data_IF_380457866807
#
_entry.id   IF_380457866807
#
_cell.length_a   1.000
_cell.length_b   1.000
_cell.length_c   1.000
_cell.angle_alpha   90.00
_cell.angle_beta   90.00
_cell.angle_gamma   90.00
#
_symmetry.space_group_name_H-M   'P 1'
#
loop_
_entity.id
_entity.type
_entity.pdbx_description
1 polymer ?
#
# COMPACT_ATOMS: atom_id res chain seq x y z
N UNK A 1 -23.63 -32.48 0.06
CA UNK A 1 -22.55 -33.40 0.63
C UNK A 1 -21.55 -32.24 1.25
N UNK A 2 -22.49 -31.62 2.15
CA UNK A 2 -21.66 -30.46 2.65
C UNK A 2 -20.59 -30.60 3.63
N UNK A 3 -19.49 -30.73 3.16
CA UNK A 3 -17.95 -31.05 4.20
C UNK A 3 -18.40 -28.99 4.65
N UNK A 4 -19.04 -27.80 5.13
CA UNK A 4 -18.43 -26.44 5.30
C UNK A 4 -17.13 -26.64 5.72
N UNK A 5 -15.73 -26.74 5.29
CA UNK A 5 -14.66 -27.17 5.29
C UNK A 5 -14.58 -25.94 6.04
N UNK A 6 -14.37 -25.86 7.25
CA UNK A 6 -13.42 -24.49 8.31
C UNK A 6 -12.21 -24.09 7.48
N UNK A 7 -12.22 -22.97 7.47
CA UNK A 7 -11.19 -22.00 6.36
C UNK A 7 -10.80 -21.32 7.62
N UNK A 8 -9.74 -21.59 8.55
CA UNK A 8 -8.70 -20.94 9.17
C UNK A 8 -8.31 -19.78 9.14
N UNK A 9 -7.79 -19.70 7.36
CA UNK A 9 -7.62 -18.36 7.16
C UNK A 9 -7.81 -18.00 5.69
N UNK A 10 -8.21 -16.40 5.20
CA UNK A 10 -8.39 -16.43 3.77
C UNK A 10 -7.07 -15.36 2.95
N UNK A 11 -6.51 -15.49 2.50
CA UNK A 11 -5.42 -14.61 2.29
C UNK A 11 -5.52 -14.48 0.50
N UNK A 12 -5.70 -13.39 0.37
CA UNK A 12 -5.78 -12.46 -0.96
C UNK A 12 -5.14 -11.48 -1.00
N UNK A 13 -4.38 -11.33 -2.68
CA UNK A 13 -3.91 -10.36 -3.06
C UNK A 13 -5.20 -9.37 -4.50
N UNK A 14 -5.70 -7.96 -3.44
CA UNK A 14 -6.57 -7.64 -3.73
C UNK A 14 -6.05 -6.25 -4.32
N UNK A 15 -6.56 -5.23 -5.10
CA UNK A 15 -7.07 -3.89 -4.83
C UNK A 15 -8.25 -3.43 -4.19
N UNK A 16 -8.25 -2.18 -4.44
CA UNK A 16 -9.67 -1.54 -3.27
C UNK A 16 -10.90 -1.90 -3.94
N UNK A 17 -11.11 -1.75 -4.98
CA UNK A 17 -12.73 -2.21 -5.31
C UNK A 17 -13.53 -3.55 -5.49
N UNK A 18 -12.22 -4.46 -5.96
CA UNK A 18 -11.85 -6.10 -5.57
C UNK A 18 -12.31 -6.71 -4.06
N UNK A 19 -11.57 -5.82 -3.63
CA UNK A 19 -11.67 -6.08 -1.85
C UNK A 19 -12.95 -6.04 -1.21
N UNK A 20 -13.15 -4.41 -1.52
CA UNK A 20 -14.18 -4.01 -1.02
C UNK A 20 -15.82 -4.55 -1.02
N UNK A 21 -15.90 -5.43 -2.34
CA UNK A 21 -16.48 -6.13 -2.72
C UNK A 21 -16.76 -7.67 -2.48
N UNK A 22 -15.82 -8.20 -2.30
CA UNK A 22 -15.56 -9.53 -1.47
C UNK A 22 -16.19 -9.39 0.03
N UNK A 23 -15.62 -8.55 0.51
CA UNK A 23 -15.83 -8.24 2.19
C UNK A 23 -17.69 -8.34 2.35
N UNK A 24 -18.22 -7.32 1.18
CA UNK A 24 -19.71 -6.99 1.57
C UNK A 24 -20.59 -8.48 0.85
N UNK A 25 -19.98 -9.50 0.08
CA UNK A 25 -20.54 -10.18 -0.61
C UNK A 25 -19.75 -11.34 0.79
N UNK A 26 -18.62 -11.34 1.35
CA UNK A 26 -18.70 -12.15 2.32
C UNK A 26 -19.08 -12.24 3.46
N UNK A 27 -19.89 -11.23 4.04
CA UNK A 27 -20.74 -11.09 5.06
C UNK A 27 -22.04 -11.18 4.18
N UNK A 28 -22.82 -10.83 3.71
CA UNK A 28 -24.12 -11.32 2.66
C UNK A 28 -24.06 -12.67 2.61
N UNK A 29 -23.01 -13.50 2.53
CA UNK A 29 -23.16 -15.06 2.10
C UNK A 29 -22.80 -15.72 3.51
N UNK A 30 -22.73 -15.06 4.59
CA UNK A 30 -22.08 -15.94 5.76
C UNK A 30 -20.83 -16.31 5.36
N UNK A 31 -19.92 -16.47 4.73
CA UNK A 31 -18.78 -17.03 4.30
C UNK A 31 -18.08 -16.40 5.69
N UNK A 32 -17.49 -17.73 6.27
CA UNK A 32 -16.61 -17.30 7.63
C UNK A 32 -15.12 -17.91 7.43
N UNK A 33 -14.17 -16.94 7.53
CA UNK A 33 -12.60 -17.86 8.47
C UNK A 33 -12.20 -17.15 9.09
N UNK A 34 -11.54 -17.63 10.44
CA UNK A 34 -11.08 -16.98 11.30
C UNK A 34 -9.95 -15.91 11.38
N UNK A 35 -8.94 -16.00 10.19
CA UNK A 35 -8.28 -14.76 9.37
C UNK A 35 -8.43 -13.92 8.39
N UNK A 36 -9.11 -13.07 7.99
CA UNK A 36 -8.49 -12.66 6.80
C UNK A 36 -7.71 -11.13 6.55
N UNK A 37 -6.67 -12.11 5.69
CA UNK A 37 -5.48 -11.07 5.01
C UNK A 37 -5.52 -10.60 3.84
N UNK A 38 -5.62 -9.27 3.49
CA UNK A 38 -5.22 -8.92 2.25
C UNK A 38 -4.41 -8.02 2.17
N UNK A 39 -3.93 -7.72 0.90
CA UNK A 39 -2.59 -7.05 0.87
C UNK A 39 -3.12 -5.60 0.47
N UNK A 40 -3.49 -4.92 -0.78
CA UNK A 40 -3.49 -3.22 -0.72
C UNK A 40 -4.43 -2.66 -0.16
N UNK A 41 -5.69 -3.30 -0.42
CA UNK A 41 -6.77 -2.53 0.15
C UNK A 41 -7.35 -1.82 1.40
N UNK A 42 -6.47 -2.59 2.71
CA UNK A 42 -6.80 -2.26 3.65
C UNK A 42 -6.31 -0.91 3.82
N UNK A 43 -5.12 -0.76 3.75
CA UNK A 43 -4.21 0.77 3.54
C UNK A 43 -4.96 2.05 3.23
N UNK A 44 -6.19 1.87 2.01
CA UNK A 44 -6.82 2.28 1.44
C UNK A 44 -7.72 3.47 3.06
N UNK A 45 -7.28 4.83 2.91
CA UNK A 45 -7.99 6.05 3.61
C UNK A 45 -9.02 5.76 3.79
N UNK A 46 -10.00 5.61 2.66
CA UNK A 46 -11.30 5.23 2.18
C UNK A 46 -11.81 3.87 2.62
N UNK A 47 -10.95 2.80 3.01
CA UNK A 47 -11.68 1.73 3.59
C UNK A 47 -12.37 1.23 4.44
N UNK A 48 -11.90 2.14 6.18
CA UNK A 48 -13.30 1.72 6.82
C UNK A 48 -14.36 2.17 6.22
N UNK A 49 -14.54 3.80 5.88
CA UNK A 49 -15.98 4.18 5.20
C UNK A 49 -16.52 3.53 4.07
N UNK A 50 -15.63 2.48 3.42
CA UNK A 50 -16.40 1.53 2.34
C UNK A 50 -16.85 0.39 2.75
N UNK A 51 -16.43 -0.73 3.83
CA UNK A 51 -17.35 -2.03 4.35
C UNK A 51 -17.65 -1.33 5.62
N UNK A 52 -17.27 -0.47 6.34
CA UNK A 52 -18.03 -0.61 7.63
C UNK A 52 -17.51 -1.98 8.22
N UNK A 53 -18.50 -2.27 9.09
CA UNK A 53 -18.66 -3.66 9.87
C UNK A 53 -17.54 -4.76 9.54
N UNK A 54 -18.34 -4.89 8.30
CA UNK A 54 -17.37 -5.88 7.41
C UNK A 54 -15.66 -5.80 7.15
N UNK A 55 -15.49 -4.85 7.70
CA UNK A 55 -13.89 -4.45 7.87
C UNK A 55 -13.31 -4.67 8.93
N UNK A 56 -14.09 -5.01 9.93
CA UNK A 56 -14.00 -5.54 11.23
C UNK A 56 -12.85 -6.49 11.42
N UNK A 57 -11.69 -6.66 11.87
CA UNK A 57 -10.90 -7.49 11.91
C UNK A 57 -10.18 -8.29 10.79
N UNK A 58 -10.34 -7.44 9.59
CA UNK A 58 -9.52 -7.57 9.01
C UNK A 58 -8.05 -6.78 8.82
N UNK A 59 -7.17 -7.89 8.21
CA UNK A 59 -5.66 -7.83 8.42
C UNK A 59 -5.34 -7.07 6.78
N UNK A 60 -4.50 -5.95 7.01
CA UNK A 60 -3.70 -5.83 5.56
C UNK A 60 -1.80 -5.79 5.98
N UNK A 61 -1.41 -6.23 4.50
CA UNK A 61 0.15 -6.03 4.63
C UNK A 61 0.17 -4.84 3.88
N UNK A 62 0.73 -3.73 4.66
CA UNK A 62 1.62 -2.37 3.59
C UNK A 62 2.55 -2.12 3.91
N UNK A 63 2.97 -1.94 2.54
CA UNK A 63 4.50 -1.90 2.21
C UNK A 63 5.26 -0.04 2.60
N UNK A 64 3.80 0.81 2.83
CA UNK A 64 4.37 1.89 3.71
C UNK A 64 2.78 2.20 4.18
N UNK A 65 3.33 3.14 5.73
CA UNK A 65 2.43 3.77 6.08
C UNK A 65 2.62 5.53 6.91
N UNK A 66 1.78 6.31 6.81
CA UNK A 66 1.92 7.62 7.71
C UNK A 66 2.72 7.60 9.18
N UNK A 67 2.38 6.39 9.36
CA UNK A 67 2.74 6.28 11.25
C UNK A 67 3.73 5.15 11.32
N UNK A 68 4.66 4.36 9.75
CA UNK A 68 5.85 3.47 10.22
C UNK A 68 7.12 4.49 10.78
N UNK A 69 7.71 4.30 11.55
CA UNK A 69 8.68 4.47 12.26
C UNK A 69 10.03 4.48 11.38
N UNK A 70 9.91 4.70 10.06
CA UNK A 70 10.70 4.91 8.95
C UNK A 70 11.31 6.69 8.46
N UNK A 71 13.10 6.52 8.19
CA UNK A 71 12.73 7.55 7.21
C UNK A 71 13.71 7.27 5.98
N UNK A 72 13.59 8.27 5.26
CA UNK A 72 14.48 8.16 3.94
C UNK A 72 15.50 8.88 4.16
N UNK A 73 16.08 8.21 3.09
CA UNK A 73 18.18 7.68 3.38
C UNK A 73 18.88 9.09 2.79
N UNK A 74 17.60 9.10 1.73
CA UNK A 74 17.36 10.24 0.24
C UNK A 74 17.31 11.75 1.07
N UNK A 75 16.30 11.97 1.40
CA UNK A 75 15.76 12.58 2.03
C UNK A 75 15.96 13.63 3.37
N UNK A 76 16.16 12.40 4.24
CA UNK A 76 16.07 12.67 5.39
C UNK A 76 14.46 12.71 6.31
N UNK A 77 13.16 12.46 5.69
CA UNK A 77 12.28 12.91 6.15
C UNK A 77 11.42 11.88 6.36
N UNK A 78 10.91 11.55 7.43
CA UNK A 78 10.01 10.90 8.10
C UNK A 78 8.90 10.63 7.62
N UNK A 79 7.65 9.08 7.50
CA UNK A 79 7.10 8.52 6.96
C UNK A 79 6.18 9.94 7.31
N UNK A 80 5.72 10.67 8.11
CA UNK A 80 4.83 11.91 8.83
C UNK A 80 4.65 13.20 7.85
N UNK A 81 6.31 13.06 7.59
CA UNK A 81 6.74 14.40 7.41
C UNK A 81 6.36 14.66 5.66
N UNK A 82 6.56 13.27 4.86
CA UNK A 82 6.18 13.00 3.76
C UNK A 82 4.79 13.61 3.31
N UNK A 83 3.84 12.45 4.21
CA UNK A 83 2.47 12.86 4.24
C UNK A 83 1.87 14.09 4.24
N UNK A 84 2.26 14.40 5.53
CA UNK A 84 2.14 16.70 5.56
C UNK A 84 2.40 17.03 4.49
N UNK A 85 3.41 16.63 3.75
CA UNK A 85 3.73 17.67 2.37
C UNK A 85 2.95 17.19 1.23
N UNK A 86 2.61 16.13 1.19
CA UNK A 86 1.59 15.53 0.44
C UNK A 86 0.07 15.97 0.38
N UNK A 87 0.03 16.12 1.53
CA UNK A 87 -1.65 17.00 2.49
C UNK A 87 -1.50 17.80 1.97
N UNK A 88 -0.09 18.80 2.22
CA UNK A 88 -0.51 20.39 2.04
C UNK A 88 -0.32 20.88 0.60
N UNK A 89 -0.21 20.03 -0.32
CA UNK A 89 0.08 19.90 -1.77
C UNK A 89 -1.58 19.08 -2.87
N UNK A 90 -2.08 18.23 -2.52
CA UNK A 90 -2.92 17.31 -2.35
C UNK A 90 -4.09 17.33 -2.29
N UNK A 91 -4.01 17.73 -0.93
CA UNK A 91 -5.36 18.19 0.13
C UNK A 91 -5.68 16.59 -0.28
N UNK A 92 -5.09 15.55 0.05
CA UNK A 92 -5.39 14.19 0.51
C UNK A 92 -4.50 13.26 1.35
N UNK A 93 -4.74 12.30 2.04
CA UNK A 93 -4.03 11.11 2.76
C UNK A 93 -2.97 10.80 1.28
N UNK A 94 -2.12 10.59 1.70
CA UNK A 94 -1.51 9.31 0.28
C UNK A 94 -1.57 8.39 0.55
N UNK A 95 -1.60 7.02 0.04
CA UNK A 95 -1.97 5.77 -0.11
C UNK A 95 -0.46 5.21 -0.45
N UNK A 96 0.20 4.26 0.24
CA UNK A 96 1.31 3.31 -0.12
C UNK A 96 2.07 4.28 -1.67
N UNK A 97 1.03 4.17 -3.03
CA UNK A 97 1.39 4.54 -4.38
C UNK A 97 1.80 5.73 -4.40
N UNK A 98 1.81 6.27 -3.52
CA UNK A 98 2.38 7.77 -3.64
C UNK A 98 3.84 7.96 -3.50
N UNK A 99 3.93 7.26 -2.40
CA UNK A 99 4.74 7.34 -1.62
C UNK A 99 5.99 6.46 -2.27
N UNK A 100 5.08 5.42 -3.04
CA UNK A 100 6.35 4.23 -3.84
C UNK A 100 6.69 5.41 -5.65
N UNK A 101 5.92 6.01 -5.79
CA UNK A 101 5.94 6.72 -6.98
C UNK A 101 6.83 7.96 -6.60
N UNK A 102 6.72 8.58 -5.69
CA UNK A 102 8.01 9.28 -5.22
C UNK A 102 9.14 9.27 -5.07
N UNK A 103 9.09 7.87 -4.15
CA UNK A 103 10.84 7.14 -3.56
C UNK A 103 11.23 6.64 -5.32
N UNK A 104 10.70 6.19 -6.46
CA UNK A 104 11.09 5.78 -7.68
C UNK A 104 11.52 7.12 -8.15
N UNK A 105 10.96 8.20 -8.28
CA UNK A 105 11.48 9.80 -8.67
C UNK A 105 12.86 10.03 -8.37
N UNK A 106 12.65 9.81 -7.11
CA UNK A 106 13.96 10.42 -6.28
C UNK A 106 14.94 9.57 -6.72
N UNK A 107 15.00 8.22 -6.59
CA UNK A 107 15.88 7.77 -6.82
C UNK A 107 16.40 7.19 -8.38
N UNK A 108 15.42 7.52 -9.26
CA UNK A 108 15.86 8.04 -10.86
C UNK A 108 16.91 9.27 -10.86
N UNK A 109 16.51 10.38 -10.10
CA UNK A 109 17.02 11.94 -9.69
C UNK A 109 18.27 11.79 -9.07
N UNK A 110 18.96 10.75 -8.34
CA UNK A 110 19.68 10.58 -7.79
C UNK A 110 20.92 9.60 -8.82
N UNK A 111 20.02 8.62 -9.44
CA UNK A 111 21.13 7.84 -10.05
C UNK A 111 21.65 8.72 -11.90
N UNK A 112 20.56 9.56 -12.21
CA UNK A 112 20.96 10.78 -13.25
C UNK A 112 22.15 11.70 -12.85
N UNK A 113 22.09 11.78 -11.20
CA UNK A 113 23.46 12.77 -11.14
C UNK A 113 23.96 12.07 -10.84
N UNK A 114 24.41 11.23 -10.19
CA UNK A 114 25.84 10.46 -9.70
C UNK A 114 25.81 9.80 -11.48
N UNK A 115 25.28 9.50 -12.13
CA UNK A 115 25.87 9.11 -13.64
C UNK A 115 26.30 10.13 -14.47
N UNK A 116 25.90 11.59 -14.46
CA UNK A 116 25.94 12.45 -14.83
C UNK A 116 26.08 12.49 -16.10
N UNK A 117 24.57 11.84 -16.73
CA UNK A 117 24.65 11.34 -18.05
C UNK A 117 23.05 11.08 -17.71
N UNK A 118 22.32 11.19 -19.40
CA UNK A 118 20.99 10.89 -19.34
C UNK A 118 21.04 9.61 -20.19
N UNK A 119 22.04 9.51 -20.45
CA UNK A 119 22.24 7.63 -21.24
C UNK A 119 21.76 6.60 -20.49
N UNK A 120 20.61 5.98 -20.72
CA UNK A 120 19.86 5.06 -20.13
C UNK A 120 20.65 3.66 -19.61
N UNK A 121 21.77 3.38 -20.04
CA UNK A 121 22.75 2.66 -19.79
C UNK A 121 23.31 2.69 -18.53
N UNK A 122 24.28 4.27 -18.70
CA UNK A 122 24.67 4.45 -17.58
C UNK A 122 23.86 5.04 -16.37
N UNK A 123 22.61 5.41 -16.33
CA UNK A 123 21.44 5.59 -15.65
C UNK A 123 21.23 4.34 -14.71
N UNK A 124 20.72 3.33 -15.61
CA UNK A 124 20.36 1.83 -14.99
C UNK A 124 21.43 0.99 -14.06
N UNK A 125 23.03 1.38 -14.69
CA UNK A 125 24.07 1.01 -14.11
C UNK A 125 24.39 1.93 -12.91
N UNK A 126 23.80 3.29 -12.70
CA UNK A 126 24.24 4.01 -11.22
C UNK A 126 23.32 3.45 -10.46
N UNK A 127 21.76 3.55 -10.56
CA UNK A 127 20.62 3.05 -10.22
C UNK A 127 20.75 1.32 -9.23
N UNK A 128 21.84 0.64 -10.01
CA UNK A 128 22.10 -0.88 -9.25
C UNK A 128 22.67 -1.08 -8.32
N UNK A 129 23.41 0.34 -7.94
CA UNK A 129 24.41 0.18 -6.67
C UNK A 129 24.46 1.06 -5.34
#
# INVERSE_FOLDING_TARGET
>A
MDIEEHIDATIACMYYEPCTRFLKMAEQRQFKSDAMVFTICVDNPSFPSAVGDAGAHIMGTVQWHEDMLLSGDITGWTAKEFANLYRAHYNETPPYQAASAFAVNLALTVAIENAQSLDSDDVAFAMSR
#
